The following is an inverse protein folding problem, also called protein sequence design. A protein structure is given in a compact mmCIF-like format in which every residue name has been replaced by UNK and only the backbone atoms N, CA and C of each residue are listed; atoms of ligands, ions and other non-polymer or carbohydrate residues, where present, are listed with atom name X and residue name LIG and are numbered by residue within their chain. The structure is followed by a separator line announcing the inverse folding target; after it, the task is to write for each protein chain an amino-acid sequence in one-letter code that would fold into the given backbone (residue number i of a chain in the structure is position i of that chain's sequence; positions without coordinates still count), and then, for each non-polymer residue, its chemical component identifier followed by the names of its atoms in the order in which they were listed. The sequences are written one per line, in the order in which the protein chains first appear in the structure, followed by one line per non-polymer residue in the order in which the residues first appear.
data_IF_311176212080
#
_entry.id   IF_311176212080
#
_cell.length_a   1.000
_cell.length_b   1.000
_cell.length_c   1.000
_cell.angle_alpha   90.00
_cell.angle_beta   90.00
_cell.angle_gamma   90.00
#
_symmetry.space_group_name_H-M   'P 1'
#
loop_
_entity.id
_entity.type
_entity.pdbx_description
1 polymer ?
#
# COMPACT_ATOMS: atom_id res chain seq x y z
N UNK A 1 -9.05 14.36 12.18
CA UNK A 1 -8.01 13.29 12.30
C UNK A 1 -7.04 13.70 10.86
N UNK A 2 -6.07 13.23 11.24
CA UNK A 2 -5.04 13.67 9.48
C UNK A 2 -5.50 12.89 8.50
N UNK A 3 -5.72 13.55 7.30
CA UNK A 3 -5.89 12.22 5.93
C UNK A 3 -5.09 11.38 6.08
N UNK A 4 -5.61 10.26 5.04
CA UNK A 4 -4.80 9.09 5.20
C UNK A 4 -3.05 9.52 4.40
N UNK A 5 -3.48 9.82 3.32
CA UNK A 5 -2.11 10.12 2.65
C UNK A 5 -1.26 11.60 3.77
N UNK A 6 -1.39 12.47 4.82
CA UNK A 6 -0.67 12.91 5.82
C UNK A 6 -0.08 11.85 6.49
N UNK A 7 -0.66 11.14 7.01
CA UNK A 7 -0.16 9.63 7.91
C UNK A 7 1.05 9.30 6.82
N UNK A 8 0.51 8.70 5.67
CA UNK A 8 1.42 8.24 4.99
C UNK A 8 2.89 8.72 4.82
N UNK A 9 2.75 10.31 4.66
CA UNK A 9 3.75 11.14 4.35
C UNK A 9 4.87 10.91 5.36
N UNK A 10 4.06 10.90 6.84
CA UNK A 10 4.67 10.69 8.52
C UNK A 10 5.72 9.57 8.57
N UNK A 11 4.70 8.72 7.92
CA UNK A 11 5.67 7.36 7.71
C UNK A 11 6.77 7.50 6.75
N UNK A 12 7.07 8.58 6.07
CA UNK A 12 8.23 8.43 4.93
C UNK A 12 7.66 7.73 3.68
N UNK A 13 6.24 7.38 3.69
CA UNK A 13 5.99 6.49 2.08
C UNK A 13 5.38 7.56 1.44
N UNK A 14 5.23 7.25 0.02
CA UNK A 14 5.05 7.87 -1.09
C UNK A 14 3.23 8.07 -1.30
N UNK A 15 2.36 8.58 -2.34
CA UNK A 15 0.97 8.41 -2.31
C UNK A 15 0.97 6.65 -2.77
N UNK A 16 -0.36 6.56 -1.95
CA UNK A 16 -1.33 5.44 -2.38
C UNK A 16 -0.96 4.70 -4.23
N UNK A 17 -0.10 3.43 -3.82
CA UNK A 17 0.05 2.82 -5.22
C UNK A 17 -1.37 2.91 -6.27
N UNK A 18 -1.59 3.42 -7.25
CA UNK A 18 -2.62 3.28 -8.06
C UNK A 18 -2.56 2.05 -8.77
N UNK A 19 -3.59 1.32 -9.76
CA UNK A 19 -3.55 0.50 -10.52
C UNK A 19 -3.09 0.30 -11.70
N UNK A 20 -2.34 -0.50 -11.85
CA UNK A 20 -1.74 -1.02 -13.51
C UNK A 20 -2.95 -0.92 -14.24
N UNK A 21 -3.18 -0.19 -15.57
CA UNK A 21 -3.94 -0.29 -16.79
C UNK A 21 -3.10 -1.40 -17.85
N UNK A 22 -3.45 -2.43 -18.28
CA UNK A 22 -2.56 -3.27 -19.33
C UNK A 22 -3.79 -3.74 -20.40
N UNK A 23 -2.90 -5.09 -20.68
CA UNK A 23 -3.51 -5.95 -21.58
C UNK A 23 -3.11 -7.61 -21.12
N UNK A 24 -4.26 -8.20 -20.95
CA UNK A 24 -3.61 -9.74 -21.06
C UNK A 24 -3.15 -9.91 -22.55
N UNK A 25 -2.64 -10.98 -22.71
CA UNK A 25 -1.81 -11.48 -24.12
C UNK A 25 -2.44 -12.86 -23.75
N UNK A 26 -3.04 -13.79 -25.05
CA UNK A 26 -3.00 -15.20 -25.29
C UNK A 26 -1.91 -15.89 -26.19
N UNK A 27 -1.39 -17.07 -26.13
CA UNK A 27 -0.45 -17.09 -26.51
C UNK A 27 -0.88 -17.31 -28.49
N UNK A 28 -1.77 -16.68 -28.98
CA UNK A 28 -2.20 -16.29 -30.21
C UNK A 28 -1.90 -14.69 -30.18
N UNK A 29 -1.54 -14.09 -29.08
CA UNK A 29 -1.29 -12.56 -28.69
C UNK A 29 -2.62 -11.19 -29.45
N UNK A 30 -4.13 -12.47 -28.47
CA UNK A 30 -5.04 -11.47 -28.66
C UNK A 30 -4.88 -10.73 -27.20
N UNK A 31 -5.58 -9.28 -27.47
CA UNK A 31 -5.74 -8.12 -26.03
C UNK A 31 -6.96 -8.50 -25.59
N UNK A 32 -6.67 -8.23 -24.10
CA UNK A 32 -8.16 -8.34 -23.70
C UNK A 32 -7.79 -7.25 -22.24
N UNK A 33 -8.63 -6.21 -21.81
CA UNK A 33 -8.06 -5.33 -21.03
C UNK A 33 -8.14 -6.11 -19.50
N UNK A 34 -6.86 -5.91 -18.71
CA UNK A 34 -7.00 -6.19 -17.93
C UNK A 34 -6.50 -5.01 -16.23
N UNK A 35 -6.69 -4.78 -15.09
CA UNK A 35 -6.53 -4.14 -13.93
C UNK A 35 -5.56 -4.56 -13.39
N UNK A 36 -4.53 -4.21 -12.79
CA UNK A 36 -3.32 -4.99 -12.10
C UNK A 36 -3.60 -4.06 -10.62
N UNK A 37 -4.34 -4.68 -9.58
CA UNK A 37 -4.34 -3.63 -8.96
C UNK A 37 -3.72 -4.40 -7.65
N UNK A 38 -3.07 -3.03 -6.54
CA UNK A 38 -2.01 -3.59 -5.77
C UNK A 38 -3.02 -4.19 -4.55
N UNK A 39 -2.28 -4.87 -3.73
CA UNK A 39 -2.21 -6.10 -2.72
C UNK A 39 -2.14 -4.82 -1.43
N UNK A 40 -3.58 -3.77 -1.64
CA UNK A 40 -3.59 -3.18 -0.20
C UNK A 40 -4.25 -3.55 1.34
N UNK A 41 -3.76 -3.97 1.97
CA UNK A 41 -4.45 -4.45 3.14
C UNK A 41 -4.27 -2.96 4.60
N UNK A 42 -5.28 -3.07 5.09
CA UNK A 42 -5.85 -2.20 5.91
C UNK A 42 -4.66 -2.63 7.48
N UNK A 43 -4.08 -2.08 8.19
CA UNK A 43 -3.66 -1.95 9.26
C UNK A 43 -3.16 -1.19 9.96
N UNK A 44 -2.67 -1.06 11.47
CA UNK A 44 -2.48 -0.53 12.18
C UNK A 44 -0.73 -0.28 12.79
N UNK A 45 -0.86 1.14 12.59
CA UNK A 45 0.65 1.97 12.37
C UNK A 45 0.56 2.68 14.16
N UNK A 46 1.45 2.73 14.60
CA UNK A 46 1.66 3.96 15.96
C UNK A 46 2.39 5.40 15.47
N UNK A 47 1.44 5.86 15.26
CA UNK A 47 3.09 7.30 14.46
C UNK A 47 2.83 8.16 15.82
N UNK A 48 3.71 8.55 16.51
CA UNK A 48 3.41 9.65 17.48
C UNK A 48 3.21 9.68 19.02
N UNK A 49 2.98 8.19 19.32
CA UNK A 49 1.97 7.64 20.03
C UNK A 49 0.80 7.64 19.63
N UNK A 50 -0.01 7.67 18.77
CA UNK A 50 -1.39 7.91 18.45
C UNK A 50 -1.39 6.02 17.37
N UNK A 51 -2.64 5.74 17.49
CA UNK A 51 -2.70 4.24 16.45
C UNK A 51 -3.28 5.42 15.49
N UNK A 52 -3.30 4.58 14.31
CA UNK A 52 -3.82 4.79 12.71
C UNK A 52 -3.95 3.80 12.19
N UNK A 53 -5.09 3.54 11.55
CA UNK A 53 -5.65 2.82 10.60
C UNK A 53 -5.18 3.40 9.16
N UNK A 54 -4.08 2.54 8.55
CA UNK A 54 -3.59 2.85 7.13
C UNK A 54 -3.87 1.42 6.16
N UNK A 55 -4.02 2.09 4.80
CA UNK A 55 -3.80 1.38 3.87
C UNK A 55 -2.81 0.78 3.10
N UNK A 56 -1.69 -0.04 3.15
CA UNK A 56 -0.75 -0.39 3.40
C UNK A 56 -0.45 -1.33 1.85
N UNK A 57 0.44 -1.60 1.26
CA UNK A 57 1.00 -2.57 0.30
C UNK A 57 1.55 -3.96 1.03
N UNK A 58 2.10 -4.99 0.68
CA UNK A 58 3.51 -6.34 1.32
C UNK A 58 4.74 -5.51 1.31
N UNK A 59 5.10 -4.35 0.17
CA UNK A 59 6.42 -3.97 0.17
C UNK A 59 6.50 -2.58 1.38
N UNK A 60 4.95 -1.97 1.74
CA UNK A 60 5.72 -0.67 2.41
C UNK A 60 5.79 -1.55 3.72
N UNK A 61 4.69 -2.56 4.00
CA UNK A 61 5.12 -3.27 5.15
C UNK A 61 6.09 -3.14 5.58
N UNK A 62 7.14 -4.43 4.61
CA UNK A 62 8.60 -4.64 5.05
C UNK A 62 9.39 -3.46 5.05
N UNK A 63 8.98 -2.67 4.30
CA UNK A 63 9.91 -0.88 4.63
C UNK A 63 9.87 -0.43 6.13
N UNK A 64 8.46 -0.32 6.46
CA UNK A 64 8.18 0.64 7.22
C UNK A 64 8.93 -0.83 8.49
N UNK A 65 8.98 -2.33 8.51
CA UNK A 65 9.61 -3.12 9.34
C UNK A 65 10.78 -2.55 9.85
N UNK A 66 11.53 -3.03 8.37
CA UNK A 66 13.38 -2.43 8.11
C UNK A 66 13.60 -0.98 8.81
N UNK A 67 12.80 -0.14 8.97
CA UNK A 67 12.71 1.40 9.33
C UNK A 67 12.64 1.19 11.11
N UNK A 68 12.23 -0.01 11.62
CA UNK A 68 11.74 -0.16 12.97
C UNK A 68 10.54 0.50 13.42
N UNK A 69 9.49 0.62 12.56
CA UNK A 69 8.22 1.09 12.99
C UNK A 69 7.19 0.02 12.95
N UNK A 70 6.77 -0.26 14.47
CA UNK A 70 6.21 -1.15 14.81
C UNK A 70 4.66 -1.63 14.37
N UNK A 71 4.72 -2.39 13.19
CA UNK A 71 3.40 -2.72 12.50
C UNK A 71 2.74 -3.58 13.76
N UNK A 72 1.05 -3.16 14.08
CA UNK A 72 0.74 -3.76 15.16
C UNK A 72 -0.18 -4.81 14.27
N UNK A 73 0.16 -6.43 14.53
CA UNK A 73 -1.01 -7.56 13.68
C UNK A 73 -2.03 -7.20 14.86
N UNK A 74 -3.61 -6.64 14.94
CA UNK A 74 -4.43 -7.89 15.52
C UNK A 74 -4.56 -8.91 15.07
#
# INVERSE_FOLDING_TARGET
MPSSDQIRAKLGLGPRPKPLFGHNRSHALNATQKISKPNLQNKWVVVDGQRYRVKLTAREMRTLDKKGISLFVD
#
